data_IF_714046277131
#
_entry.id   IF_714046277131
#
_cell.length_a   1.000
_cell.length_b   1.000
_cell.length_c   1.000
_cell.angle_alpha   90.00
_cell.angle_beta   90.00
_cell.angle_gamma   90.00
#
_symmetry.space_group_name_H-M   'P 1'
#
loop_
_entity.id
_entity.type
_entity.pdbx_description
1 polymer ?
#
# COMPACT_ATOMS: atom_id res chain seq x y z
N UNK A 1 -23.07 -2.08 -5.15
CA UNK A 1 -21.66 -1.87 -5.32
C UNK A 1 -21.28 -1.34 -4.14
N UNK A 2 -20.58 -1.68 -3.10
CA UNK A 2 -20.53 -0.97 -1.96
C UNK A 2 -19.56 0.41 -1.69
N UNK A 3 -20.16 1.61 -1.32
CA UNK A 3 -19.46 2.82 -1.20
C UNK A 3 -18.16 2.54 -0.82
N UNK A 4 -17.52 1.94 -0.12
CA UNK A 4 -16.36 1.70 -0.09
C UNK A 4 -15.28 0.67 -1.21
N UNK A 5 -16.00 0.66 -2.40
CA UNK A 5 -15.16 0.42 -3.29
C UNK A 5 -15.36 1.15 -4.55
N UNK A 6 -16.25 2.43 -4.30
CA UNK A 6 -15.91 3.26 -5.82
C UNK A 6 -15.37 4.57 -4.61
N UNK A 7 -14.96 4.65 -3.23
CA UNK A 7 -14.33 5.54 -2.80
C UNK A 7 -12.78 4.86 -2.49
N UNK A 8 -12.26 3.75 -3.05
CA UNK A 8 -10.86 3.58 -2.94
C UNK A 8 -9.96 4.24 -3.60
N UNK A 9 -10.70 4.34 -4.95
CA UNK A 9 -10.10 4.94 -5.86
C UNK A 9 -9.55 6.55 -5.45
N UNK A 10 -10.00 7.00 -4.84
CA UNK A 10 -9.59 8.46 -4.61
C UNK A 10 -8.96 8.62 -2.98
N UNK A 11 -8.98 7.44 -1.65
CA UNK A 11 -8.58 7.54 -0.60
C UNK A 11 -7.04 7.98 -0.04
N UNK A 12 -5.89 8.20 -1.22
CA UNK A 12 -4.66 8.85 -1.27
C UNK A 12 -4.92 10.13 -0.41
N UNK A 13 -6.13 10.94 -0.67
CA UNK A 13 -6.46 12.25 -0.44
C UNK A 13 -7.05 12.32 0.89
N UNK A 14 -7.30 11.44 1.60
CA UNK A 14 -7.57 11.53 3.01
C UNK A 14 -6.99 11.42 3.89
N UNK A 15 -5.38 10.81 3.34
CA UNK A 15 -4.25 9.67 4.74
C UNK A 15 -3.35 11.05 4.83
N UNK A 16 -3.39 12.62 4.61
CA UNK A 16 -3.02 13.38 5.21
C UNK A 16 -3.59 14.13 6.25
N UNK A 17 -4.85 14.08 6.25
CA UNK A 17 -5.88 14.77 7.47
C UNK A 17 -5.29 14.06 8.42
N UNK A 18 -4.21 14.10 9.18
CA UNK A 18 -4.30 13.86 10.33
C UNK A 18 -4.00 15.22 11.72
N UNK A 19 -4.39 15.40 12.35
CA UNK A 19 -4.47 16.55 13.18
C UNK A 19 -4.81 17.85 13.25
N UNK A 20 -6.08 17.70 13.68
CA UNK A 20 -6.76 18.82 14.45
C UNK A 20 -7.96 18.57 15.62
N UNK A 21 -7.27 18.87 17.01
CA UNK A 21 -7.98 19.21 18.22
C UNK A 21 -8.56 18.33 19.20
N UNK A 22 -8.13 17.18 19.84
CA UNK A 22 -8.59 16.87 21.08
C UNK A 22 -8.96 18.42 21.75
N UNK A 23 -10.38 18.91 21.60
CA UNK A 23 -11.11 19.94 22.31
C UNK A 23 -12.30 19.81 22.74
N UNK A 24 -12.99 18.82 22.35
CA UNK A 24 -14.57 18.32 23.01
C UNK A 24 -14.18 17.10 22.96
N UNK A 25 -14.42 16.72 24.44
CA UNK A 25 -14.01 15.39 25.48
C UNK A 25 -15.28 14.22 25.11
N UNK A 26 -15.50 13.56 23.82
CA UNK A 26 -16.16 13.02 23.30
C UNK A 26 -15.23 11.23 23.74
N UNK A 27 -15.16 11.23 24.53
CA UNK A 27 -14.88 9.49 25.45
C UNK A 27 -16.15 8.81 25.05
N UNK A 28 -16.79 7.90 24.19
CA UNK A 28 -17.09 6.65 23.96
C UNK A 28 -17.65 6.05 22.41
N UNK A 29 -16.76 5.36 21.87
CA UNK A 29 -16.99 4.24 21.00
C UNK A 29 -18.22 3.93 21.73
N UNK A 30 -19.37 3.85 20.96
CA UNK A 30 -20.57 3.23 21.95
C UNK A 30 -21.01 1.58 22.33
N UNK A 31 -21.35 1.44 23.34
CA UNK A 31 -21.87 0.13 23.60
C UNK A 31 -22.31 0.18 22.56
N UNK A 32 -21.94 -1.40 22.11
CA UNK A 32 -23.51 -1.93 21.48
C UNK A 32 -24.52 -2.31 22.40
N UNK A 33 -25.37 -1.68 22.69
CA UNK A 33 -26.96 -1.96 23.32
C UNK A 33 -27.64 -3.02 22.10
N UNK A 34 -27.24 -4.53 22.56
CA UNK A 34 -28.09 -5.38 22.17
C UNK A 34 -29.70 -5.68 22.99
N UNK A 35 -30.16 -4.22 22.08
CA UNK A 35 -31.71 -4.15 22.23
C UNK A 35 -32.13 -5.50 22.29
N UNK A 36 -32.73 -6.08 23.70
CA UNK A 36 -33.40 -7.63 22.95
C UNK A 36 -34.50 -7.44 22.31
N UNK A 37 -34.25 -7.66 20.99
CA UNK A 37 -35.54 -7.69 20.28
C UNK A 37 -36.37 -8.41 20.37
N UNK A 38 -38.08 -8.45 20.25
CA UNK A 38 -38.95 -9.30 20.09
C UNK A 38 -38.66 -10.47 19.10
N UNK A 39 -39.67 -11.47 19.40
CA UNK A 39 -38.98 -12.72 19.08
C UNK A 39 -39.68 -12.37 17.26
N UNK A 40 -39.06 -11.71 16.74
CA UNK A 40 -38.94 -11.42 15.29
C UNK A 40 -38.30 -12.87 14.67
N UNK A 41 -39.25 -13.22 13.86
CA UNK A 41 -38.41 -14.71 12.86
C UNK A 41 -37.22 -14.03 12.46
N UNK A 42 -36.08 -15.18 12.61
CA UNK A 42 -35.14 -14.50 12.04
C UNK A 42 -34.54 -14.70 10.45
N UNK A 43 -34.76 -13.31 10.26
CA UNK A 43 -34.72 -13.05 8.58
C UNK A 43 -33.59 -13.21 7.94
N UNK A 44 -32.61 -13.21 8.81
CA UNK A 44 -30.91 -13.12 8.28
C UNK A 44 -30.11 -14.21 9.41
N UNK A 45 -28.85 -14.89 8.87
CA UNK A 45 -28.11 -15.74 9.39
C UNK A 45 -26.76 -14.88 9.73
N UNK A 46 -25.86 -15.19 10.93
CA UNK A 46 -24.75 -14.31 10.56
C UNK A 46 -23.89 -15.47 10.82
N UNK A 47 -22.79 -15.76 10.01
CA UNK A 47 -21.69 -16.66 10.11
C UNK A 47 -20.37 -15.85 10.59
N UNK A 48 -19.94 -16.76 11.77
CA UNK A 48 -18.51 -15.98 12.08
C UNK A 48 -17.93 -17.51 11.91
N UNK A 49 -16.23 -17.56 11.60
CA UNK A 49 -15.61 -18.59 11.94
C UNK A 49 -14.58 -19.01 11.41
N UNK A 50 -13.65 -19.38 11.88
CA UNK A 50 -11.63 -19.51 11.21
C UNK A 50 -12.09 -20.85 10.64
N UNK A 51 -11.68 -21.70 9.74
CA UNK A 51 -11.81 -23.00 9.06
C UNK A 51 -10.00 -22.85 8.62
N UNK A 52 -9.58 -24.12 9.37
CA UNK A 52 -8.13 -24.59 8.45
C UNK A 52 -8.71 -25.54 7.64
N UNK A 53 -8.00 -25.22 6.19
CA UNK A 53 -8.29 -26.02 5.07
C UNK A 53 -6.95 -26.54 4.40
N UNK A 54 -7.09 -27.17 3.46
CA UNK A 54 -5.93 -27.32 2.93
C UNK A 54 -5.35 -26.53 1.84
N UNK A 55 -3.80 -26.37 1.26
CA UNK A 55 -3.41 -25.27 0.50
C UNK A 55 -3.30 -25.47 -0.70
N UNK A 56 -5.27 -26.03 -1.40
CA UNK A 56 -5.33 -26.41 -2.40
C UNK A 56 -6.61 -25.29 -2.82
N UNK A 57 -7.36 -25.87 -4.32
CA UNK A 57 -8.13 -25.44 -4.79
C UNK A 57 -9.65 -25.82 -3.79
N UNK A 58 -10.30 -24.98 -3.32
CA UNK A 58 -11.47 -25.48 -2.56
C UNK A 58 -12.96 -24.15 -2.74
N UNK A 59 -14.03 -24.94 -2.27
CA UNK A 59 -14.94 -23.66 -2.44
C UNK A 59 -16.07 -24.77 -1.51
N UNK A 60 -16.33 -23.37 -0.62
CA UNK A 60 -16.71 -22.84 0.43
C UNK A 60 -18.19 -22.25 -0.05
N UNK A 61 -19.62 -23.16 0.48
CA UNK A 61 -20.52 -22.25 -0.41
C UNK A 61 -21.79 -22.71 0.47
N UNK A 62 -22.61 -21.91 0.24
CA UNK A 62 -23.72 -21.49 1.24
C UNK A 62 -25.29 -21.77 0.31
N UNK A 63 -25.79 -22.89 0.48
CA UNK A 63 -26.81 -22.82 0.19
C UNK A 63 -28.27 -23.73 0.83
N UNK A 64 -29.42 -23.32 0.21
CA UNK A 64 -30.55 -23.27 0.86
C UNK A 64 -30.87 -24.85 1.00
N UNK A 65 -31.15 -26.33 1.78
CA UNK A 65 -31.59 -27.02 2.12
C UNK A 65 -30.66 -27.63 3.27
N UNK A 66 -31.06 -29.26 3.27
CA UNK A 66 -30.51 -29.67 4.52
C UNK A 66 -29.35 -30.35 3.17
N UNK A 67 -27.92 -30.17 4.38
CA UNK A 67 -26.91 -30.62 3.57
C UNK A 67 -26.64 -32.44 3.79
N UNK A 68 -26.55 -32.88 2.94
CA UNK A 68 -26.39 -34.57 2.88
C UNK A 68 -24.77 -34.84 2.57
N UNK A 69 -24.03 -35.17 3.63
CA UNK A 69 -22.87 -35.92 3.17
C UNK A 69 -22.77 -37.29 2.80
N UNK A 70 -22.64 -37.54 1.63
CA UNK A 70 -22.68 -39.04 1.32
C UNK A 70 -21.38 -39.69 2.12
N UNK A 71 -20.20 -39.11 1.75
CA UNK A 71 -18.67 -39.81 1.48
C UNK A 71 -18.12 -38.64 2.31
N UNK A 72 -16.78 -38.70 2.14
CA UNK A 72 -15.96 -37.58 3.06
C UNK A 72 -15.56 -36.42 1.85
N UNK A 73 -15.93 -36.72 0.62
CA UNK A 73 -15.52 -35.44 -0.70
C UNK A 73 -16.91 -35.16 -1.37
N UNK A 74 -17.84 -36.22 -0.80
CA UNK A 74 -18.96 -35.55 -1.49
C UNK A 74 -20.64 -34.69 -0.61
N UNK A 75 -20.56 -33.60 -0.77
CA UNK A 75 -21.46 -32.70 -0.21
C UNK A 75 -22.49 -32.43 -1.30
N UNK A 76 -23.81 -32.80 -0.96
CA UNK A 76 -25.03 -32.87 -1.70
C UNK A 76 -25.91 -32.15 -1.05
N UNK A 77 -26.54 -30.36 -1.55
CA UNK A 77 -27.41 -29.92 -1.20
C UNK A 77 -28.71 -30.19 -1.15
N UNK A 78 -29.67 -31.28 -0.57
CA UNK A 78 -30.97 -31.46 -1.31
C UNK A 78 -31.88 -30.60 -1.10
N UNK A 79 -31.93 -29.50 -1.98
CA UNK A 79 -32.97 -28.51 -2.22
C UNK A 79 -34.23 -29.07 -2.13
N UNK A 80 -34.90 -29.31 -1.54
CA UNK A 80 -36.83 -29.49 -1.90
C UNK A 80 -37.73 -28.19 -3.10
N UNK A 81 -37.41 -28.90 -4.28
CA UNK A 81 -37.53 -27.90 -5.49
C UNK A 81 -39.06 -27.26 -4.59
N UNK A 82 -40.01 -27.95 -3.48
CA UNK A 82 -41.04 -27.26 -3.05
C UNK A 82 -40.80 -27.06 -2.07
N UNK A 83 -39.75 -26.10 -1.14
CA UNK A 83 -39.48 -25.71 -0.23
C UNK A 83 -40.07 -23.86 -0.15
N UNK A 84 -41.54 -23.80 -0.07
CA UNK A 84 -42.63 -22.75 -0.11
C UNK A 84 -42.38 -21.39 0.81
N UNK A 85 -41.08 -21.24 0.34
CA UNK A 85 -40.37 -19.64 0.74
C UNK A 85 -39.89 -18.67 0.18
N UNK A 86 -39.91 -17.70 -0.06
CA UNK A 86 -39.70 -16.63 -0.74
C UNK A 86 -37.88 -16.34 -0.14
N UNK A 87 -36.92 -17.09 -1.10
CA UNK A 87 -35.50 -17.48 -0.95
C UNK A 87 -35.08 -15.79 -1.28
N UNK A 88 -34.26 -15.59 -0.25
CA UNK A 88 -33.12 -14.19 -0.15
C UNK A 88 -31.58 -15.10 -0.60
N UNK A 89 -31.41 -14.45 -1.15
CA UNK A 89 -29.44 -14.55 -1.26
C UNK A 89 -29.23 -12.65 -0.92
N UNK A 90 -29.71 -12.20 -0.70
CA UNK A 90 -28.91 -10.66 0.33
C UNK A 90 -28.20 -11.66 0.62
N UNK A 91 -26.79 -10.94 0.96
CA UNK A 91 -25.41 -10.83 2.02
C UNK A 91 -24.59 -10.14 1.82
N UNK A 92 -24.03 -10.12 3.29
CA UNK A 92 -23.10 -8.83 3.72
C UNK A 92 -22.05 -10.09 3.76
N UNK A 93 -21.02 -9.72 3.27
CA UNK A 93 -19.79 -10.21 3.73
C UNK A 93 -18.69 -9.07 4.57
N UNK A 94 -19.11 -9.02 6.03
CA UNK A 94 -18.32 -8.41 6.36
C UNK A 94 -16.83 -8.65 6.62
N UNK A 95 -16.06 -9.75 6.54
CA UNK A 95 -14.74 -9.70 6.39
C UNK A 95 -14.70 -11.01 5.93
N UNK A 96 -13.92 -11.40 5.27
CA UNK A 96 -12.86 -12.32 4.21
C UNK A 96 -11.28 -12.18 4.19
N UNK A 97 -10.48 -12.74 5.34
CA UNK A 97 -9.42 -12.96 5.27
C UNK A 97 -8.54 -14.43 5.36
N UNK A 98 -7.24 -14.46 4.57
CA UNK A 98 -6.39 -15.74 4.59
C UNK A 98 -5.24 -15.62 5.51
N UNK A 99 -5.11 -16.60 6.61
CA UNK A 99 -3.82 -16.78 7.46
C UNK A 99 -3.85 -15.58 8.35
N UNK A 100 -2.23 -14.54 8.83
CA UNK A 100 -2.38 -13.87 9.79
C UNK A 100 -3.15 -12.62 9.28
N UNK A 101 -4.07 -11.85 9.94
CA UNK A 101 -4.40 -10.74 9.76
C UNK A 101 -3.28 -9.67 9.74
N UNK A 102 -3.18 -8.86 8.70
CA UNK A 102 -2.20 -7.58 8.93
C UNK A 102 -3.24 -6.38 9.34
N UNK A 103 -1.82 -5.85 10.26
CA UNK A 103 -2.26 -4.27 10.71
C UNK A 103 -2.68 -3.08 9.33
N UNK A 104 -3.84 -2.67 9.34
CA UNK A 104 -4.65 -1.87 8.35
C UNK A 104 -3.96 -2.10 6.86
N UNK A 105 -4.32 -3.88 7.33
CA UNK A 105 -4.74 -4.60 5.43
C UNK A 105 -6.48 -4.19 5.21
N UNK A 106 -6.95 -3.91 4.23
CA UNK A 106 -8.37 -4.05 3.74
C UNK A 106 -8.30 -4.75 2.84
N UNK A 107 -9.37 -5.98 3.00
CA UNK A 107 -9.23 -7.25 1.85
C UNK A 107 -10.45 -6.81 0.91
N UNK A 108 -10.32 -7.60 -0.29
CA UNK A 108 -11.13 -6.82 -1.52
C UNK A 108 -12.62 -7.09 -0.85
N UNK A 109 -13.07 -8.30 -0.24
CA UNK A 109 -14.26 -8.42 0.37
C UNK A 109 -15.05 -8.13 1.26
N UNK A 110 -13.91 -7.25 2.13
CA UNK A 110 -14.69 -6.55 3.82
C UNK A 110 -15.95 -5.39 3.52
N UNK A 111 -16.43 -5.84 4.38
CA UNK A 111 -17.75 -4.62 4.14
C UNK A 111 -18.33 -4.77 2.26
N UNK A 112 -18.62 -5.79 1.79
CA UNK A 112 -19.04 -5.87 0.16
C UNK A 112 -20.86 -6.29 0.77
N UNK A 113 -21.38 -5.77 -0.13
CA UNK A 113 -22.91 -5.81 0.39
C UNK A 113 -24.10 -6.33 -1.00
N UNK A 114 -24.57 -7.41 -1.18
CA UNK A 114 -25.50 -7.63 -2.73
C UNK A 114 -26.51 -7.83 -2.09
N UNK A 115 -27.17 -7.05 -2.78
CA UNK A 115 -28.98 -7.14 -2.26
C UNK A 115 -29.71 -8.07 -3.66
N UNK A 116 -30.25 -8.93 -3.35
CA UNK A 116 -31.02 -10.22 -4.62
C UNK A 116 -31.99 -10.03 -4.80
N UNK A 117 -32.18 -9.31 -6.43
CA UNK A 117 -33.09 -9.18 -6.59
C UNK A 117 -34.11 -10.39 -7.16
N UNK A 118 -33.37 -11.54 -6.92
CA UNK A 118 -34.33 -12.72 -7.54
C UNK A 118 -33.88 -14.19 -6.85
N UNK A 119 -34.63 -14.47 -6.30
CA UNK A 119 -34.56 -16.09 -5.33
C UNK A 119 -34.15 -17.01 -5.58
N UNK A 120 -33.51 -16.82 -7.17
CA UNK A 120 -33.21 -18.18 -7.88
C UNK A 120 -31.38 -17.63 -8.09
N UNK A 121 -31.39 -16.65 -7.74
CA UNK A 121 -29.99 -16.35 -8.13
C UNK A 121 -28.44 -17.42 -7.33
N UNK A 122 -27.73 -17.54 -8.38
CA UNK A 122 -26.20 -17.40 -8.12
C UNK A 122 -25.24 -17.32 -7.95
N UNK A 123 -24.79 -16.73 -6.70
CA UNK A 123 -23.65 -15.83 -6.71
C UNK A 123 -22.10 -16.37 -6.69
N UNK A 124 -21.14 -15.93 -7.35
CA UNK A 124 -19.91 -16.94 -7.11
C UNK A 124 -18.68 -15.78 -6.87
N UNK A 125 -17.56 -15.91 -6.41
CA UNK A 125 -16.56 -15.30 -5.74
C UNK A 125 -15.49 -16.32 -6.10
N UNK A 126 -14.72 -15.93 -7.65
CA UNK A 126 -13.39 -16.30 -7.39
C UNK A 126 -12.75 -15.81 -6.76
N UNK A 127 -11.70 -16.26 -5.76
CA UNK A 127 -10.58 -15.93 -4.90
C UNK A 127 -9.56 -16.18 -5.34
N UNK A 128 -8.60 -15.25 -6.00
CA UNK A 128 -7.11 -15.85 -6.42
C UNK A 128 -6.14 -15.60 -5.24
N UNK A 129 -5.75 -16.60 -4.19
CA UNK A 129 -5.42 -16.02 -2.83
C UNK A 129 -3.85 -16.63 -2.79
N UNK A 130 -2.83 -15.47 -2.92
CA UNK A 130 -1.36 -14.97 -3.22
C UNK A 130 -0.82 -15.01 -2.02
N UNK A 131 0.13 -16.00 -1.69
CA UNK A 131 0.71 -16.16 -0.80
C UNK A 131 2.39 -15.01 -0.37
N UNK A 132 1.91 -14.25 0.53
CA UNK A 132 2.57 -12.91 0.74
C UNK A 132 3.40 -13.03 1.88
N UNK A 133 4.82 -13.16 2.12
CA UNK A 133 5.80 -12.86 3.18
C UNK A 133 5.96 -10.99 3.62
N UNK A 134 6.06 -10.59 4.60
CA UNK A 134 6.56 -9.23 5.07
C UNK A 134 7.55 -9.34 6.02
N UNK A 135 8.43 -8.73 5.34
CA UNK A 135 10.11 -9.27 6.46
C UNK A 135 10.21 -7.29 6.90
N UNK A 136 9.89 -7.39 8.10
CA UNK A 136 10.61 -6.00 8.35
C UNK A 136 11.69 -6.29 9.25
N UNK A 137 12.51 -5.19 9.93
CA UNK A 137 13.09 -4.73 10.60
C UNK A 137 12.84 -5.69 11.65
N UNK A 138 11.64 -5.77 12.49
CA UNK A 138 11.39 -6.26 13.60
C UNK A 138 10.37 -7.96 13.98
N UNK A 139 10.78 -8.42 12.24
CA UNK A 139 10.46 -10.02 12.34
C UNK A 139 9.84 -10.25 10.88
N UNK A 140 9.59 -11.31 10.49
CA UNK A 140 9.32 -12.14 9.64
C UNK A 140 7.48 -12.57 9.71
N UNK A 141 6.67 -11.58 8.94
CA UNK A 141 5.16 -12.46 9.20
C UNK A 141 4.81 -12.97 7.70
N UNK A 142 4.57 -14.21 7.43
CA UNK A 142 3.78 -15.12 6.66
C UNK A 142 2.33 -14.82 6.43
N UNK A 143 1.86 -14.24 5.42
CA UNK A 143 -0.05 -14.10 5.13
C UNK A 143 0.19 -14.02 4.15
N UNK A 144 -1.52 -13.90 3.40
CA UNK A 144 -2.21 -14.07 2.56
C UNK A 144 -2.93 -13.05 1.96
N UNK A 145 -2.29 -12.21 0.46
CA UNK A 145 -2.97 -11.41 0.00
C UNK A 145 -4.31 -12.25 -1.25
N UNK A 146 -5.30 -11.40 -1.23
CA UNK A 146 -6.23 -12.77 -2.58
C UNK A 146 -6.69 -11.26 -3.47
N UNK A 147 -6.95 -11.63 -3.93
CA UNK A 147 -7.90 -10.97 -5.67
C UNK A 147 -9.34 -11.58 -5.66
N UNK A 148 -10.51 -10.40 -5.99
CA UNK A 148 -11.40 -11.16 -6.23
C UNK A 148 -12.51 -10.96 -7.84
N UNK A 149 -13.02 -12.13 -8.26
CA UNK A 149 -14.25 -12.17 -9.68
C UNK A 149 -14.98 -12.05 -8.97
N UNK A 150 -16.27 -11.22 -9.01
CA UNK A 150 -17.93 -11.72 -9.09
C UNK A 150 -18.63 -11.99 -9.87
N UNK A 151 -19.60 -13.28 -9.64
CA UNK A 151 -20.02 -13.34 -10.94
C UNK A 151 -21.66 -13.70 -10.30
N UNK A 152 -22.41 -12.76 -10.62
CA UNK A 152 -23.74 -13.48 -10.40
C UNK A 152 -24.90 -13.44 -11.26
N UNK A 153 -25.39 -14.86 -11.53
CA UNK A 153 -26.64 -15.13 -12.48
C UNK A 153 -27.66 -15.61 -11.86
N UNK A 154 -29.14 -15.31 -12.65
CA UNK A 154 -30.17 -16.15 -12.31
C UNK A 154 -30.03 -17.49 -12.95
N UNK A 155 -30.45 -18.50 -12.11
CA UNK A 155 -30.86 -19.71 -12.45
C UNK A 155 -32.17 -19.98 -13.25
N UNK A 156 -32.26 -19.73 -14.71
CA UNK A 156 -33.33 -20.64 -15.55
C UNK A 156 -33.75 -21.87 -16.69
N UNK A 157 -34.10 -22.99 -15.63
CA UNK A 157 -34.22 -23.95 -16.52
C UNK A 157 -34.76 -24.07 -17.47
N UNK A 158 -35.88 -22.98 -18.03
CA UNK A 158 -36.20 -22.91 -19.34
C UNK A 158 -35.28 -22.24 -20.22
N UNK A 159 -34.64 -21.38 -19.98
CA UNK A 159 -33.54 -20.50 -20.49
C UNK A 159 -32.21 -21.29 -20.22
N UNK A 160 -32.01 -23.18 -20.54
CA UNK A 160 -30.70 -23.47 -20.94
C UNK A 160 -29.67 -23.41 -18.99
N UNK A 161 -30.19 -22.34 -18.30
CA UNK A 161 -29.72 -21.83 -17.47
C UNK A 161 -29.42 -23.14 -16.29
N UNK A 162 -28.82 -24.01 -16.03
CA UNK A 162 -28.28 -25.34 -15.32
C UNK A 162 -27.92 -24.84 -13.70
N UNK A 163 -28.22 -24.79 -12.84
CA UNK A 163 -27.59 -24.29 -11.72
C UNK A 163 -28.12 -24.39 -10.49
N UNK A 164 -27.59 -24.81 -9.02
CA UNK A 164 -28.15 -24.56 -7.83
C UNK A 164 -28.34 -23.25 -7.23
N UNK A 165 -28.81 -21.97 -6.71
CA UNK A 165 -29.09 -21.21 -6.42
C UNK A 165 -28.15 -21.25 -5.02
N UNK A 166 -27.10 -19.84 -4.51
CA UNK A 166 -26.60 -19.90 -3.86
C UNK A 166 -25.77 -19.08 -3.57
N UNK A 167 -24.94 -18.73 -2.36
CA UNK A 167 -23.90 -18.11 -2.42
C UNK A 167 -22.59 -19.18 -2.50
N UNK A 168 -21.39 -18.52 -3.54
CA UNK A 168 -20.30 -20.33 -3.35
C UNK A 168 -18.65 -19.13 -3.56
N UNK A 169 -18.06 -19.29 -2.67
CA UNK A 169 -16.57 -18.87 -2.65
C UNK A 169 -15.48 -19.41 -3.47
N UNK A 170 -15.15 -19.80 -4.61
CA UNK A 170 -14.26 -20.33 -4.89
C UNK A 170 -12.81 -19.88 -5.12
N UNK A 171 -11.82 -20.64 -4.01
CA UNK A 171 -10.58 -20.27 -3.85
C UNK A 171 -9.72 -21.10 -4.31
N UNK A 172 -8.36 -20.33 -4.92
CA UNK A 172 -7.69 -20.56 -5.71
C UNK A 172 -6.40 -20.02 -5.43
N UNK A 173 -5.44 -20.70 -4.82
CA UNK A 173 -3.97 -20.66 -4.56
C UNK A 173 -2.84 -20.38 -5.55
N UNK A 174 -2.10 -19.10 -5.74
CA UNK A 174 -1.73 -18.79 -6.64
C UNK A 174 0.08 -18.96 -6.84
N UNK A 175 0.36 -20.02 -7.71
CA UNK A 175 2.12 -20.47 -7.51
C UNK A 175 2.55 -19.30 -7.66
N UNK A 176 2.41 -18.38 -7.28
CA UNK A 176 3.54 -17.30 -7.29
C UNK A 176 3.60 -16.34 -5.48
N UNK A 177 4.59 -16.28 -4.96
CA UNK A 177 4.53 -15.80 -3.83
C UNK A 177 5.09 -14.07 -3.97
N UNK A 178 4.63 -13.56 -2.68
CA UNK A 178 4.96 -12.12 -2.92
C UNK A 178 5.97 -11.92 -1.49
N UNK A 179 6.97 -11.31 -1.74
CA UNK A 179 8.35 -10.97 -0.75
C UNK A 179 8.11 -9.59 -0.63
N UNK A 180 7.49 -8.77 0.27
CA UNK A 180 7.71 -7.32 0.61
C UNK A 180 8.67 -7.33 2.19
N UNK A 181 10.03 -6.39 1.79
CA UNK A 181 10.90 -6.36 2.17
C UNK A 181 11.22 -4.79 2.63
N UNK A 182 11.04 -4.45 3.68
CA UNK A 182 11.23 -2.76 4.26
C UNK A 182 12.45 -2.76 4.00
N UNK A 183 12.41 -2.17 3.03
CA UNK A 183 13.72 -1.07 2.47
C UNK A 183 13.80 0.65 3.38
N UNK A 184 14.84 0.52 4.69
CA UNK A 184 14.95 1.56 5.23
C UNK A 184 16.13 1.81 4.93
N UNK A 185 16.38 3.32 4.48
CA UNK A 185 17.85 3.80 4.53
C UNK A 185 18.43 3.52 5.81
N UNK A 186 19.61 3.01 5.62
CA UNK A 186 20.66 3.40 7.14
C UNK A 186 20.85 4.69 7.52
N UNK A 187 21.19 4.83 8.67
CA UNK A 187 21.66 6.35 9.38
C UNK A 187 23.11 6.33 8.66
N UNK A 188 24.12 5.02 8.32
CA UNK A 188 25.10 5.83 7.54
C UNK A 188 25.26 6.02 5.92
N UNK A 189 24.05 5.62 5.75
CA UNK A 189 23.82 5.94 3.97
C UNK A 189 23.24 8.15 4.39
N UNK A 190 22.67 8.33 5.44
CA UNK A 190 22.43 9.41 5.74
C UNK A 190 23.75 10.64 5.97
N UNK A 191 24.54 10.15 6.76
CA UNK A 191 26.02 10.52 6.96
C UNK A 191 26.85 10.84 5.62
N UNK A 192 26.58 9.72 4.87
CA UNK A 192 27.34 9.94 3.31
C UNK A 192 26.13 11.09 2.72
N UNK A 193 25.28 11.34 2.37
CA UNK A 193 24.56 12.24 2.30
C UNK A 193 25.07 13.42 2.58
N UNK A 194 25.07 13.39 3.79
CA UNK A 194 25.18 14.93 4.79
C UNK A 194 26.48 15.60 4.74
N UNK A 195 27.83 14.47 4.79
CA UNK A 195 28.87 14.91 4.40
C UNK A 195 29.41 15.25 2.49
N UNK A 196 28.55 14.93 1.90
CA UNK A 196 28.34 14.99 0.03
C UNK A 196 27.91 16.56 0.24
N UNK A 197 26.80 16.49 0.57
CA UNK A 197 26.32 17.97 0.91
C UNK A 197 27.48 19.45 1.29
N UNK A 198 28.20 18.75 2.62
CA UNK A 198 29.11 19.84 3.12
C UNK A 198 30.54 19.65 2.11
N UNK A 199 31.04 19.14 1.64
CA UNK A 199 31.86 18.88 0.34
C UNK A 199 31.86 19.37 -0.70
N UNK A 200 30.30 19.30 -1.30
CA UNK A 200 29.86 20.36 -2.72
C UNK A 200 29.64 21.63 -2.22
N UNK A 201 29.15 21.80 -0.84
CA UNK A 201 29.38 23.38 -0.59
C UNK A 201 30.62 23.81 -1.04
N UNK A 202 31.45 23.10 -0.25
CA UNK A 202 33.15 23.86 0.04
C UNK A 202 33.87 24.01 -1.45
N UNK A 203 33.40 22.84 -2.04
CA UNK A 203 33.77 22.58 -3.40
C UNK A 203 33.21 23.93 -4.45
N UNK A 204 32.23 23.77 -4.60
CA UNK A 204 31.63 25.19 -5.27
C UNK A 204 32.27 26.54 -4.75
N UNK A 205 32.49 26.93 -3.70
CA UNK A 205 32.20 28.31 -3.31
C UNK A 205 33.66 28.51 -3.24
N UNK A 206 34.73 27.51 -3.38
CA UNK A 206 36.10 27.48 -3.36
C UNK A 206 36.59 27.77 -5.11
N UNK A 207 35.47 26.96 -6.11
CA UNK A 207 35.75 27.27 -7.48
C UNK A 207 34.95 28.63 -7.80
N UNK A 208 34.00 29.20 -7.42
CA UNK A 208 33.86 30.40 -7.40
C UNK A 208 34.57 31.26 -7.00
N UNK A 209 35.04 31.58 -6.13
CA UNK A 209 35.77 32.80 -5.58
C UNK A 209 37.31 32.26 -6.79
N UNK A 210 37.55 31.40 -6.99
CA UNK A 210 38.92 31.27 -8.03
C UNK A 210 38.27 31.73 -9.14
N UNK A 211 36.93 31.38 -9.68
CA UNK A 211 36.78 32.42 -10.91
C UNK A 211 36.17 33.82 -11.16
N UNK A 212 36.24 34.03 -10.06
CA UNK A 212 36.27 35.61 -9.51
C UNK A 212 37.70 35.71 -9.62
N UNK A 213 38.40 35.77 -8.93
CA UNK A 213 39.50 36.06 -8.88
C UNK A 213 40.35 35.77 -9.67
N UNK A 214 39.88 35.08 -11.21
CA UNK A 214 41.13 34.88 -12.39
C UNK A 214 39.87 35.75 -13.35
N UNK A 215 38.75 36.04 -13.30
CA UNK A 215 37.73 36.93 -14.02
C UNK A 215 37.89 38.49 -13.84
N UNK A 216 38.09 38.92 -12.63
CA UNK A 216 37.66 40.37 -12.14
C UNK A 216 39.24 41.09 -12.50
N UNK A 217 40.42 40.68 -12.58
CA UNK A 217 41.22 41.62 -13.23
C UNK A 217 41.49 41.36 -14.52
N UNK A 218 41.34 40.19 -14.99
CA UNK A 218 41.55 40.46 -16.58
C UNK A 218 40.21 41.25 -17.29
N UNK A 219 38.60 41.16 -16.78
CA UNK A 219 37.86 41.68 -17.07
C UNK A 219 38.14 43.55 -16.71
N UNK A 220 38.87 43.91 -15.34
CA UNK A 220 39.46 45.63 -15.49
C UNK A 220 40.20 46.32 -16.23
N UNK A 221 41.37 44.82 -16.69
CA UNK A 221 42.22 45.49 -17.49
C UNK A 221 41.78 45.29 -19.17
N UNK A 222 40.93 44.75 -19.23
CA UNK A 222 40.33 44.86 -20.82
C UNK A 222 39.20 46.37 -20.68
N UNK A 223 38.82 46.44 -19.31
CA UNK A 223 37.78 48.02 -19.59
C UNK A 223 38.59 49.36 -19.10
N UNK A 224 40.04 49.26 -18.67
CA UNK A 224 40.50 50.49 -17.90
C UNK A 224 41.66 50.25 -18.94
N UNK A 225 41.82 51.02 -19.91
CA UNK A 225 43.21 51.31 -21.13
C UNK A 225 44.25 52.23 -20.06
N UNK A 226 45.56 51.91 -19.22
CA UNK A 226 46.49 52.56 -19.29
C UNK A 226 45.92 53.76 -18.47
N UNK A 227 46.78 53.79 -17.34
CA UNK A 227 47.83 54.92 -16.58
C UNK A 227 49.04 54.67 -16.64
N UNK A 228 50.31 53.82 -17.01
CA UNK A 228 51.44 54.09 -16.92
C UNK A 228 51.71 55.42 -16.29
N UNK A 229 52.44 55.55 -15.09
CA UNK A 229 52.84 56.87 -14.72
C UNK A 229 54.82 56.64 -15.05
N UNK A 230 55.22 56.80 -16.37
CA UNK A 230 56.80 56.95 -16.35
C UNK A 230 57.36 58.37 -15.06
N UNK A 231 58.19 57.88 -14.58
CA UNK A 231 58.64 58.88 -13.90
C UNK A 231 60.58 58.58 -13.99
N UNK A 232 61.36 58.64 -14.85
CA UNK A 232 62.75 59.07 -15.04
C UNK A 232 63.24 59.59 -15.04
N UNK A 233 63.82 60.36 -14.02
CA UNK A 233 65.23 61.22 -13.84
C UNK A 233 66.69 60.32 -13.09
N UNK A 234 67.34 60.24 -13.80
CA UNK A 234 68.81 60.75 -13.79
C UNK A 234 69.65 61.25 -13.20
N UNK A 235 70.50 60.92 -12.58
CA UNK A 235 72.30 60.37 -13.13
C UNK A 235 73.21 60.64 -12.33
N UNK A 236 73.99 59.63 -11.67
CA UNK A 236 75.66 60.02 -11.75
C UNK A 236 76.57 60.05 -11.21
N UNK A 237 77.35 59.58 -11.49
CA UNK A 237 79.35 58.92 -10.74
C UNK A 237 79.11 57.95 -10.16
N UNK A 238 80.50 57.17 -10.27
CA UNK A 238 81.02 56.45 -9.07
C UNK A 238 81.93 56.65 -8.25
N UNK A 239 82.95 55.67 -7.90
CA UNK A 239 83.10 54.45 -8.24
C UNK A 239 84.19 53.58 -6.96
N UNK A 240 83.75 52.22 -7.32
CA UNK A 240 85.13 51.70 -6.58
C UNK A 240 84.71 50.64 -5.16
N UNK A 241 85.77 49.62 -5.01
CA UNK A 241 85.27 48.96 -4.88
C UNK A 241 85.53 47.73 -3.52
N UNK A 242 84.71 46.64 -2.75
CA UNK A 242 85.64 45.54 -2.30
C UNK A 242 84.84 44.35 -1.66
N UNK A 243 85.83 43.28 -2.85
CA UNK A 243 85.00 41.42 -2.42
C UNK A 243 85.84 41.50 -0.92
N UNK A 244 85.61 40.36 -0.13
CA UNK A 244 84.77 39.42 -0.43
C UNK A 244 84.59 38.63 1.38
N UNK A 245 83.98 37.89 1.93
CA UNK A 245 84.32 37.01 2.41
C UNK A 245 83.13 35.96 2.81
N UNK A 246 83.67 34.46 2.10
CA UNK A 246 83.02 33.15 2.40
C UNK A 246 83.72 33.33 4.13
N UNK A 247 82.73 32.64 5.10
CA UNK A 247 83.39 31.38 5.54
C UNK A 247 82.12 30.92 6.94
N UNK A 248 82.00 29.64 7.01
CA UNK A 248 81.41 28.91 8.17
C UNK A 248 80.04 28.71 8.30
#
# INVERSE_FOLDING_TARGET
MSELRTKYHSIYQTFWISHTSNLLGVNQFGEVREIAALPKQADACRFVGTFKVEKVQGNLHVAVGKAFNMNENIHVHISHPYANGVRNFSHRIHHLSFGTPIKNHVNPLDSEEVVSDDSAMMYQYFIQVVPTTFSTRRGTVETYQYAVTEQGRSISHANGSHGVPGIFFRYDIFPVRVDVVETGDTVVRLFIRLSAIAGGVYATVGFLCQLFTQLLPTFLSIYTPLRRRTSSLSTGLGPEPLMPEEDS
#
